data_IF_558559310033
#
_entry.id   IF_558559310033
#
_cell.length_a   1.000
_cell.length_b   1.000
_cell.length_c   1.000
_cell.angle_alpha   90.00
_cell.angle_beta   90.00
_cell.angle_gamma   90.00
#
_symmetry.space_group_name_H-M   'P 1'
#
loop_
_entity.id
_entity.type
_entity.pdbx_description
1 polymer ?
#
# COMPACT_ATOMS: atom_id res chain seq x y z
N UNK A 1 -33.16 -41.00 5.44
CA UNK A 1 -34.25 -40.53 5.99
C UNK A 1 -34.75 -39.41 7.28
N UNK A 2 -35.28 -37.98 6.62
CA UNK A 2 -35.90 -37.19 7.84
C UNK A 2 -36.69 -37.88 8.99
N UNK A 3 -36.59 -36.88 10.15
CA UNK A 3 -37.62 -36.14 10.29
C UNK A 3 -37.11 -34.94 11.20
N UNK A 4 -37.67 -33.93 11.64
CA UNK A 4 -37.73 -32.70 11.63
C UNK A 4 -38.16 -32.17 13.25
N UNK A 5 -36.70 -31.60 13.86
CA UNK A 5 -38.22 -31.07 15.26
C UNK A 5 -36.82 -29.77 15.73
N UNK A 6 -36.54 -28.67 15.47
CA UNK A 6 -35.72 -27.99 15.98
C UNK A 6 -36.39 -27.00 17.11
N UNK A 7 -35.56 -27.03 18.53
CA UNK A 7 -35.52 -25.31 19.23
C UNK A 7 -34.27 -24.85 20.02
N UNK A 8 -33.77 -24.06 20.26
CA UNK A 8 -32.40 -23.58 20.10
C UNK A 8 -32.11 -23.16 21.80
N UNK A 9 -31.07 -22.55 22.02
CA UNK A 9 -30.56 -21.68 23.16
C UNK A 9 -30.40 -22.50 24.38
N UNK A 10 -29.56 -22.57 24.34
CA UNK A 10 -28.76 -21.25 26.22
C UNK A 10 -27.71 -22.56 26.67
N UNK A 11 -26.43 -22.44 26.37
CA UNK A 11 -25.12 -22.64 27.56
C UNK A 11 -25.69 -22.59 28.75
N UNK A 12 -25.32 -23.35 29.88
CA UNK A 12 -24.73 -23.40 31.56
C UNK A 12 -25.03 -22.11 32.22
N UNK A 13 -25.53 -22.45 33.19
CA UNK A 13 -25.59 -22.54 34.74
C UNK A 13 -23.72 -21.94 35.37
N UNK A 14 -23.61 -21.42 36.23
CA UNK A 14 -24.14 -20.63 37.50
C UNK A 14 -23.03 -19.36 37.53
N UNK A 15 -23.61 -18.33 38.28
CA UNK A 15 -24.21 -18.18 39.84
C UNK A 15 -24.29 -16.53 40.12
N UNK A 16 -25.00 -16.25 40.54
CA UNK A 16 -25.85 -16.37 42.22
C UNK A 16 -24.98 -15.73 43.57
N UNK A 17 -24.80 -14.92 43.20
CA UNK A 17 -25.03 -13.81 44.51
C UNK A 17 -25.81 -12.68 44.56
N UNK A 18 -27.19 -13.78 45.11
CA UNK A 18 -28.14 -12.49 46.16
C UNK A 18 -28.20 -13.31 47.34
N UNK A 19 -27.96 -12.21 48.48
CA UNK A 19 -28.07 -12.14 49.79
C UNK A 19 -29.27 -13.09 50.36
N UNK A 20 -29.33 -14.26 51.29
CA UNK A 20 -30.60 -14.52 51.80
C UNK A 20 -30.38 -13.32 53.45
N UNK A 21 -31.60 -13.15 53.21
CA UNK A 21 -32.02 -12.58 54.76
C UNK A 21 -32.59 -13.23 55.51
N UNK A 22 -32.05 -14.17 56.61
CA UNK A 22 -32.52 -14.58 57.09
C UNK A 22 -33.09 -14.20 58.60
N UNK A 23 -34.69 -14.06 58.49
CA UNK A 23 -35.04 -13.80 59.81
C UNK A 23 -35.57 -15.20 60.18
N UNK A 24 -35.26 -15.44 61.83
CA UNK A 24 -35.72 -16.66 62.31
C UNK A 24 -36.95 -15.88 63.22
N UNK A 25 -38.23 -16.68 63.08
CA UNK A 25 -39.28 -16.33 63.31
C UNK A 25 -39.46 -17.26 64.99
N UNK A 26 -39.77 -16.12 66.22
CA UNK A 26 -39.75 -16.54 67.32
C UNK A 26 -41.60 -17.67 67.62
N UNK A 27 -41.27 -18.84 68.12
CA UNK A 27 -42.79 -19.00 68.38
C UNK A 27 -43.23 -18.13 69.61
N UNK A 28 -44.63 -18.15 69.59
CA UNK A 28 -45.44 -17.75 70.67
C UNK A 28 -45.47 -19.49 71.50
N UNK A 29 -45.70 -19.34 72.98
CA UNK A 29 -46.97 -19.74 73.73
C UNK A 29 -46.21 -20.95 74.84
N UNK A 30 -46.30 -21.06 76.15
CA UNK A 30 -45.72 -22.40 76.72
C UNK A 30 -45.28 -21.61 78.02
N UNK A 31 -46.41 -20.52 78.80
CA UNK A 31 -45.49 -20.55 80.12
C UNK A 31 -45.97 -22.20 81.01
N UNK A 32 -45.02 -22.04 82.14
CA UNK A 32 -45.39 -22.45 83.65
C UNK A 32 -44.43 -23.22 84.56
N UNK A 33 -44.41 -22.11 85.33
CA UNK A 33 -43.30 -22.25 86.88
C UNK A 33 -43.07 -24.20 87.21
N UNK A 34 -41.69 -24.23 87.62
CA UNK A 34 -41.73 -24.95 87.69
C UNK A 34 -40.41 -25.04 89.34
N UNK A 35 -40.39 -25.25 90.65
CA UNK A 35 -39.24 -24.91 92.09
C UNK A 35 -38.11 -25.61 91.35
N UNK A 36 -37.40 -25.65 91.98
CA UNK A 36 -35.85 -26.04 92.47
C UNK A 36 -34.90 -24.81 91.22
N UNK A 37 -34.25 -24.13 91.59
CA UNK A 37 -33.00 -24.94 92.80
C UNK A 37 -31.61 -24.29 92.45
N UNK A 38 -30.79 -23.31 92.77
CA UNK A 38 -29.53 -22.88 92.43
C UNK A 38 -28.35 -24.25 93.19
N UNK A 39 -27.66 -24.96 91.66
CA UNK A 39 -26.56 -25.55 91.89
C UNK A 39 -25.80 -25.22 90.77
N UNK A 40 -24.62 -24.46 91.06
CA UNK A 40 -23.71 -24.09 90.23
C UNK A 40 -22.60 -25.89 89.97
N UNK A 41 -22.33 -25.68 88.59
CA UNK A 41 -21.27 -26.71 88.88
C UNK A 41 -20.27 -25.74 88.56
N UNK A 42 -18.68 -26.27 90.13
CA UNK A 42 -17.34 -25.75 89.91
C UNK A 42 -16.31 -25.96 88.70
N UNK A 43 -15.56 -24.87 88.61
CA UNK A 43 -14.56 -25.45 87.48
C UNK A 43 -14.31 -25.23 85.79
N UNK A 44 -14.92 -24.63 85.12
CA UNK A 44 -14.26 -24.18 83.85
C UNK A 44 -13.26 -23.02 83.90
N UNK A 45 -11.77 -23.76 83.65
CA UNK A 45 -10.93 -22.31 83.19
C UNK A 45 -11.62 -21.33 82.30
N UNK A 46 -11.46 -20.17 82.50
CA UNK A 46 -11.84 -19.10 81.23
C UNK A 46 -10.60 -18.84 81.02
N UNK A 47 -9.94 -19.33 79.94
CA UNK A 47 -9.25 -18.29 79.04
C UNK A 47 -9.25 -16.85 78.71
N UNK A 48 -8.82 -15.96 79.67
CA UNK A 48 -9.08 -14.34 79.44
C UNK A 48 -8.02 -14.27 78.18
N UNK A 49 -8.36 -13.74 77.27
CA UNK A 49 -8.22 -13.42 76.25
C UNK A 49 -7.82 -11.68 76.26
N UNK A 50 -6.15 -11.49 76.34
CA UNK A 50 -5.74 -10.03 76.86
C UNK A 50 -6.94 -9.14 75.55
N UNK A 51 -7.45 -8.43 76.14
CA UNK A 51 -8.13 -6.93 75.50
C UNK A 51 -7.35 -6.94 74.25
N UNK A 52 -7.91 -6.68 73.09
CA UNK A 52 -7.05 -6.72 71.83
C UNK A 52 -7.01 -5.23 71.97
N UNK A 53 -6.08 -4.33 71.82
CA UNK A 53 -5.83 -2.76 71.99
C UNK A 53 -6.36 -2.71 70.55
N UNK A 54 -7.68 -2.30 69.68
CA UNK A 54 -7.67 -1.94 68.74
C UNK A 54 -7.48 -0.75 68.26
N UNK A 55 -6.66 -0.50 67.78
CA UNK A 55 -5.57 0.26 67.06
C UNK A 55 -6.26 0.82 65.72
N UNK A 56 -7.85 1.42 66.22
CA UNK A 56 -8.42 1.98 64.84
C UNK A 56 -7.57 3.14 64.77
N UNK A 57 -6.98 2.81 63.35
CA UNK A 57 -6.83 4.32 62.61
C UNK A 57 -8.32 5.23 62.47
N UNK A 58 -8.42 6.02 63.36
CA UNK A 58 -9.76 6.58 63.29
C UNK A 58 -10.01 7.08 61.67
N UNK A 59 -9.54 7.06 60.59
CA UNK A 59 -10.12 7.12 59.38
C UNK A 59 -10.96 7.95 59.27
N UNK A 60 -12.05 7.67 60.00
CA UNK A 60 -12.95 8.97 59.83
C UNK A 60 -12.78 10.09 60.95
N UNK A 61 -11.55 9.95 61.57
CA UNK A 61 -11.78 11.60 62.54
C UNK A 61 -10.66 11.86 61.87
N UNK A 62 -9.49 11.34 60.50
CA UNK A 62 -8.84 11.75 60.10
C UNK A 62 -9.35 12.62 58.37
N UNK A 63 -9.96 11.49 58.11
CA UNK A 63 -11.37 12.23 56.77
C UNK A 63 -11.89 13.69 57.77
N UNK A 64 -12.48 13.98 59.02
CA UNK A 64 -13.45 14.71 59.01
C UNK A 64 -12.65 16.39 59.13
N UNK A 65 -11.08 15.80 60.34
CA UNK A 65 -10.13 16.80 59.71
C UNK A 65 -9.84 17.68 58.70
N UNK A 66 -9.93 16.89 57.61
CA UNK A 66 -9.36 17.19 56.76
C UNK A 66 -10.62 17.47 55.73
N UNK A 67 -11.83 17.53 55.96
CA UNK A 67 -12.47 17.34 54.60
C UNK A 67 -12.48 19.02 53.53
N UNK A 68 -11.92 20.03 54.41
CA UNK A 68 -11.62 21.31 54.05
C UNK A 68 -10.73 21.23 52.69
N UNK A 69 -9.49 20.85 53.22
CA UNK A 69 -8.48 20.28 52.19
C UNK A 69 -9.07 19.43 51.11
N UNK A 70 -9.79 18.55 51.37
CA UNK A 70 -10.45 17.81 49.90
C UNK A 70 -10.92 18.41 49.20
N UNK A 71 -11.99 19.11 49.24
CA UNK A 71 -12.87 20.26 48.95
C UNK A 71 -12.12 21.33 48.05
N UNK A 72 -11.65 21.85 48.81
CA UNK A 72 -10.31 22.56 47.87
C UNK A 72 -9.74 21.98 47.26
N UNK A 73 -9.21 20.95 46.83
CA UNK A 73 -8.08 20.09 46.02
C UNK A 73 -9.31 19.88 44.74
N UNK A 74 -10.84 19.40 45.48
CA UNK A 74 -11.59 19.20 44.15
C UNK A 74 -11.90 20.26 43.57
N UNK A 75 -12.08 21.35 44.62
CA UNK A 75 -12.12 22.77 43.99
C UNK A 75 -10.89 23.65 42.75
N UNK A 76 -10.35 23.26 43.00
CA UNK A 76 -9.16 23.09 41.78
C UNK A 76 -8.57 22.74 40.98
N UNK A 77 -9.07 21.41 41.32
CA UNK A 77 -9.03 20.19 39.78
C UNK A 77 -10.02 20.53 39.25
N UNK A 78 -11.54 20.62 39.32
CA UNK A 78 -12.38 21.42 38.43
C UNK A 78 -12.24 22.54 37.96
N UNK A 79 -11.56 23.39 38.38
CA UNK A 79 -10.81 24.64 37.82
C UNK A 79 -9.99 24.63 36.94
N UNK A 80 -9.19 23.59 37.25
CA UNK A 80 -8.15 23.63 36.26
C UNK A 80 -8.59 22.52 35.28
N UNK A 81 -9.95 21.85 35.05
CA UNK A 81 -10.34 21.06 33.90
C UNK A 81 -10.89 21.96 33.37
N UNK A 82 -11.77 22.52 33.50
CA UNK A 82 -12.61 23.73 33.09
C UNK A 82 -11.82 24.84 32.35
N UNK A 83 -10.28 24.81 32.68
CA UNK A 83 -9.54 26.17 32.15
C UNK A 83 -9.21 25.22 30.98
N UNK A 84 -8.56 23.92 30.94
CA UNK A 84 -7.88 22.93 30.29
C UNK A 84 -8.90 23.08 28.87
N UNK A 85 -10.49 22.37 29.39
CA UNK A 85 -11.60 22.58 28.41
C UNK A 85 -11.94 23.46 27.96
N UNK A 86 -11.47 24.89 28.12
CA UNK A 86 -11.49 26.15 27.25
C UNK A 86 -10.22 26.89 26.52
N UNK A 87 -9.47 26.31 27.81
CA UNK A 87 -8.21 26.45 26.07
C UNK A 87 -8.06 25.66 24.81
N UNK A 88 -8.33 24.03 24.89
CA UNK A 88 -8.87 23.25 23.91
C UNK A 88 -9.68 23.79 23.32
N UNK A 89 -10.93 23.93 23.85
CA UNK A 89 -12.44 25.07 23.17
C UNK A 89 -11.71 25.95 22.14
N UNK A 90 -11.37 26.80 22.92
CA UNK A 90 -10.29 27.82 21.96
C UNK A 90 -9.72 27.84 20.74
N UNK A 91 -8.78 26.92 21.17
CA UNK A 91 -7.51 26.39 20.26
C UNK A 91 -8.39 25.58 19.20
N UNK A 92 -9.42 24.80 19.66
CA UNK A 92 -9.96 24.26 18.20
C UNK A 92 -10.60 25.15 17.95
N UNK A 93 -11.66 25.84 18.14
CA UNK A 93 -12.28 27.45 17.73
C UNK A 93 -11.43 27.83 16.59
N UNK A 94 -10.26 27.99 17.81
CA UNK A 94 -8.98 29.24 16.35
C UNK A 94 -8.75 28.76 15.40
N UNK A 95 -8.89 27.32 15.42
CA UNK A 95 -8.16 26.19 14.00
C UNK A 95 -9.28 26.16 12.79
N UNK A 96 -10.55 26.01 13.86
CA UNK A 96 -11.55 25.63 13.06
C UNK A 96 -12.05 26.96 11.90
N UNK A 97 -12.00 28.40 12.82
CA UNK A 97 -12.15 29.41 12.41
C UNK A 97 -11.18 29.69 11.14
N UNK A 98 -10.19 29.57 11.31
CA UNK A 98 -9.17 29.89 10.18
C UNK A 98 -8.86 29.22 9.22
N UNK A 99 -9.51 27.32 9.10
CA UNK A 99 -10.05 26.63 8.14
C UNK A 99 -11.39 27.32 7.54
N UNK A 100 -12.32 27.48 8.08
CA UNK A 100 -13.24 27.90 7.96
C UNK A 100 -13.18 29.11 7.02
N UNK A 101 -12.22 30.59 7.42
CA UNK A 101 -12.12 31.33 6.32
C UNK A 101 -11.01 31.37 4.83
N UNK A 102 -10.48 30.29 5.44
CA UNK A 102 -10.24 29.66 4.03
C UNK A 102 -11.25 28.67 3.56
N UNK A 103 -12.32 27.79 4.10
CA UNK A 103 -13.04 26.99 3.22
C UNK A 103 -14.50 27.52 3.18
N UNK A 104 -14.65 28.69 3.38
CA UNK A 104 -16.00 28.76 3.60
C UNK A 104 -17.09 28.92 2.05
N UNK A 105 -16.83 28.39 1.12
CA UNK A 105 -17.31 27.05 0.34
C UNK A 105 -17.08 26.10 -0.46
N UNK A 106 -16.56 25.42 0.66
CA UNK A 106 -16.29 23.75 0.09
C UNK A 106 -15.60 22.81 1.26
N UNK A 107 -16.52 22.43 2.16
CA UNK A 107 -15.95 21.34 3.00
C UNK A 107 -16.42 20.06 2.52
N UNK A 108 -17.61 19.45 1.94
CA UNK A 108 -18.21 18.63 1.26
C UNK A 108 -18.07 18.59 -0.37
N UNK A 109 -17.34 19.79 -0.59
CA UNK A 109 -16.75 19.83 -1.93
C UNK A 109 -15.42 19.63 -2.37
N UNK A 110 -14.58 20.15 -1.34
CA UNK A 110 -13.04 20.43 -1.83
C UNK A 110 -12.28 19.10 -1.46
N UNK A 111 -12.14 17.88 -0.50
CA UNK A 111 -11.69 16.47 -0.64
C UNK A 111 -12.20 15.64 -2.16
N UNK A 112 -13.97 15.62 -2.28
CA UNK A 112 -14.00 15.28 -3.43
C UNK A 112 -13.64 15.61 -4.51
N UNK A 113 -13.42 16.93 -4.47
CA UNK A 113 -13.09 17.82 -5.73
C UNK A 113 -11.74 17.36 -6.09
N UNK A 114 -10.64 17.00 -4.99
CA UNK A 114 -9.33 16.85 -4.98
C UNK A 114 -8.92 15.18 -4.85
N UNK A 115 -9.85 14.34 -4.88
CA UNK A 115 -9.63 12.98 -5.08
C UNK A 115 -10.32 12.99 -6.35
N UNK A 116 -11.52 13.57 -7.05
CA UNK A 116 -11.77 13.81 -8.89
C UNK A 116 -11.09 14.19 -9.60
N UNK A 117 -10.02 15.57 -9.08
CA UNK A 117 -8.78 16.20 -9.88
C UNK A 117 -7.93 14.84 -9.99
N UNK A 118 -7.40 13.76 -8.77
CA UNK A 118 -6.49 13.10 -8.45
C UNK A 118 -7.06 11.70 -9.67
N UNK A 119 -8.20 11.25 -9.67
CA UNK A 119 -8.73 10.07 -10.48
C UNK A 119 -8.67 10.63 -12.25
N UNK A 120 -9.20 11.99 -12.23
CA UNK A 120 -9.38 12.67 -13.37
C UNK A 120 -7.92 12.95 -14.06
N UNK A 121 -7.38 12.52 -13.29
CA UNK A 121 -4.91 12.89 -13.77
C UNK A 121 -4.74 11.75 -13.86
N UNK A 122 -5.00 10.69 -13.30
CA UNK A 122 -4.50 8.83 -13.21
C UNK A 122 -5.36 8.40 -14.46
N UNK A 123 -6.65 9.03 -14.66
CA UNK A 123 -7.36 8.46 -16.08
C UNK A 123 -6.75 9.36 -17.41
N UNK A 124 -6.30 10.58 -17.16
CA UNK A 124 -5.25 11.46 -18.44
C UNK A 124 -4.15 10.54 -18.48
N UNK A 125 -3.35 10.18 -17.02
CA UNK A 125 -1.84 9.79 -17.61
C UNK A 125 -1.89 8.00 -18.10
N UNK A 126 -3.02 7.35 -17.90
CA UNK A 126 -3.50 6.35 -18.38
C UNK A 126 -3.99 6.36 -19.97
N UNK A 127 -4.44 7.67 -20.35
CA UNK A 127 -4.98 7.68 -21.85
C UNK A 127 -3.22 7.45 -22.40
N UNK A 128 -3.05 8.89 -21.95
CA UNK A 128 -1.61 9.57 -22.40
C UNK A 128 -0.39 8.00 -22.48
N UNK A 129 -0.36 7.52 -21.86
CA UNK A 129 0.47 5.92 -21.49
C UNK A 129 -0.20 4.66 -22.45
N UNK A 130 -1.75 4.82 -22.84
CA UNK A 130 -2.34 4.08 -23.92
C UNK A 130 -2.03 4.60 -25.53
N UNK A 131 -1.95 6.00 -25.78
CA UNK A 131 -1.46 6.90 -26.90
C UNK A 131 -0.03 6.43 -27.25
N UNK A 132 0.57 7.02 -26.26
CA UNK A 132 2.19 6.33 -26.36
C UNK A 132 2.62 5.48 -26.83
N UNK A 133 2.22 4.18 -26.22
CA UNK A 133 2.39 2.54 -26.31
C UNK A 133 1.55 2.41 -27.73
N UNK A 134 0.30 3.13 -28.25
CA UNK A 134 0.32 2.75 -29.47
C UNK A 134 0.78 3.63 -30.62
N UNK A 135 1.63 4.49 -30.64
CA UNK A 135 2.45 5.60 -31.17
C UNK A 135 3.60 4.44 -31.08
N UNK A 136 4.20 3.95 -29.87
CA UNK A 136 5.76 2.90 -30.05
C UNK A 136 5.54 2.04 -31.03
N UNK A 137 4.38 1.31 -30.63
CA UNK A 137 3.59 -0.25 -31.72
C UNK A 137 3.85 0.32 -33.30
N UNK A 138 3.40 1.73 -33.93
CA UNK A 138 3.63 1.68 -35.22
C UNK A 138 4.65 1.68 -35.51
N UNK A 139 5.57 2.95 -34.83
CA UNK A 139 6.88 3.00 -35.08
C UNK A 139 7.94 1.88 -35.35
N UNK A 140 7.76 1.10 -34.01
CA UNK A 140 7.96 -0.59 -34.14
C UNK A 140 8.13 -1.28 -35.35
N UNK A 141 6.32 -1.16 -35.52
CA UNK A 141 6.09 -1.54 -37.34
C UNK A 141 7.15 -1.28 -38.02
N UNK A 142 6.79 0.19 -38.36
CA UNK A 142 7.19 0.23 -39.44
C UNK A 142 9.08 0.57 -39.70
N UNK A 143 9.64 0.38 -38.59
CA UNK A 143 11.11 0.36 -38.44
C UNK A 143 11.70 -0.91 -38.87
N UNK A 144 10.90 -2.03 -38.55
CA UNK A 144 11.23 -3.52 -38.75
C UNK A 144 11.38 -3.41 -40.26
N UNK A 145 10.24 -2.72 -41.25
CA UNK A 145 10.86 -2.65 -43.06
C UNK A 145 11.23 -1.40 -43.17
N UNK A 146 12.12 -1.03 -42.38
CA UNK A 146 13.17 0.02 -42.83
C UNK A 146 14.59 -0.65 -42.79
N UNK A 147 15.08 -0.24 -43.98
CA UNK A 147 16.25 -0.49 -44.29
C UNK A 147 17.24 -0.12 -43.04
N UNK A 148 17.86 -0.95 -42.29
CA UNK A 148 18.77 -1.01 -41.32
C UNK A 148 20.33 -1.51 -41.07
N UNK A 149 20.72 -2.25 -42.17
CA UNK A 149 21.61 -3.07 -42.70
C UNK A 149 22.04 -2.43 -43.86
N UNK A 150 23.02 -2.03 -43.51
CA UNK A 150 23.75 -1.63 -45.22
C UNK A 150 25.20 -1.55 -45.27
N UNK A 151 25.87 -2.22 -46.21
CA UNK A 151 26.98 -2.84 -47.01
C UNK A 151 27.68 -2.33 -48.17
N UNK A 152 28.69 -1.56 -48.37
CA UNK A 152 29.30 -0.72 -49.16
C UNK A 152 30.40 -1.26 -49.27
N UNK A 153 30.80 -1.46 -50.85
CA UNK A 153 32.09 -1.83 -50.89
C UNK A 153 32.30 -1.49 -52.59
N UNK A 154 33.69 -0.48 -52.74
CA UNK A 154 33.96 -0.05 -53.37
C UNK A 154 35.08 -0.75 -54.37
N UNK A 155 34.84 -0.70 -55.27
CA UNK A 155 35.64 -1.68 -56.52
C UNK A 155 36.21 -1.29 -57.87
N UNK A 156 37.31 -1.90 -58.59
CA UNK A 156 37.60 -1.45 -60.00
C UNK A 156 37.01 -2.79 -60.87
N UNK A 157 35.96 -2.81 -61.36
CA UNK A 157 36.26 -3.69 -62.55
C UNK A 157 36.91 -3.95 -63.85
N UNK A 158 37.47 -2.67 -63.80
CA UNK A 158 38.92 -2.53 -64.88
C UNK A 158 39.49 -2.04 -64.55
N UNK A 159 41.31 -2.76 -64.56
CA UNK A 159 42.11 -2.25 -64.29
C UNK A 159 42.56 -0.66 -64.98
N UNK A 160 42.22 -0.54 -66.24
CA UNK A 160 42.37 0.33 -67.54
C UNK A 160 42.03 1.64 -66.95
N UNK A 161 41.19 1.82 -65.76
CA UNK A 161 40.07 2.65 -65.69
C UNK A 161 40.43 3.97 -64.52
N UNK A 162 41.45 3.11 -63.91
CA UNK A 162 41.82 4.40 -62.79
C UNK A 162 40.84 4.95 -61.52
N UNK A 163 41.28 3.98 -60.71
CA UNK A 163 40.29 4.41 -59.10
C UNK A 163 39.07 3.20 -58.74
N UNK A 164 38.68 3.33 -57.67
CA UNK A 164 37.48 2.65 -57.26
C UNK A 164 36.11 2.93 -57.77
N UNK A 165 36.00 3.35 -58.87
CA UNK A 165 34.77 4.29 -59.25
C UNK A 165 33.43 3.14 -59.01
N UNK A 166 33.62 2.02 -59.52
CA UNK A 166 32.42 1.10 -59.05
C UNK A 166 31.98 1.01 -57.90
N UNK A 167 30.17 0.10 -57.46
CA UNK A 167 30.10 0.10 -55.94
C UNK A 167 29.57 -0.68 -56.31
N UNK A 168 29.20 -1.81 -54.90
CA UNK A 168 28.27 -2.52 -54.91
C UNK A 168 27.56 -2.29 -53.08
N UNK A 169 26.52 -1.95 -53.39
CA UNK A 169 25.05 -1.54 -52.28
C UNK A 169 24.73 -2.41 -51.33
N UNK A 170 24.80 -2.81 -50.34
CA UNK A 170 23.54 -3.99 -49.66
C UNK A 170 22.49 -2.87 -49.08
N UNK A 171 21.09 -2.93 -49.25
CA UNK A 171 20.31 -2.53 -48.16
C UNK A 171 19.13 -3.63 -47.85
N UNK A 172 19.29 -4.18 -46.53
CA UNK A 172 18.85 -4.85 -46.22
C UNK A 172 17.71 -4.48 -44.93
N UNK A 173 16.66 -5.17 -44.16
CA UNK A 173 16.41 -4.76 -43.58
C UNK A 173 16.62 -5.53 -42.14
N UNK A 174 15.97 -5.37 -41.04
CA UNK A 174 16.46 -6.29 -39.65
C UNK A 174 16.19 -8.38 -40.13
N UNK A 175 15.61 -8.53 -40.95
CA UNK A 175 14.93 -9.83 -41.46
C UNK A 175 15.99 -9.95 -42.13
N UNK A 176 16.83 -9.24 -42.65
CA UNK A 176 17.32 -9.23 -43.85
C UNK A 176 16.90 -9.62 -45.21
N UNK A 177 15.91 -8.60 -45.71
CA UNK A 177 14.81 -8.97 -46.65
C UNK A 177 15.29 -6.96 -47.77
N UNK A 178 15.47 -7.16 -48.61
CA UNK A 178 15.63 -6.27 -49.40
C UNK A 178 16.23 -6.21 -51.00
N UNK A 179 17.47 -5.31 -51.36
CA UNK A 179 18.47 -5.59 -52.21
C UNK A 179 19.64 -5.08 -52.40
N UNK A 180 20.15 -5.59 -53.07
CA UNK A 180 21.49 -5.47 -53.47
C UNK A 180 21.83 -4.43 -54.88
N UNK A 181 22.11 -3.45 -54.98
CA UNK A 181 22.96 -2.28 -56.43
C UNK A 181 24.04 -2.48 -56.41
N UNK A 182 24.74 -2.68 -57.68
CA UNK A 182 25.95 -2.43 -58.24
C UNK A 182 26.29 -1.59 -58.89
N UNK A 183 26.95 -0.73 -59.43
CA UNK A 183 27.33 0.30 -60.72
C UNK A 183 28.57 -0.31 -60.90
N UNK A 184 28.39 -0.60 -61.90
CA UNK A 184 29.53 -0.86 -63.08
C UNK A 184 29.98 0.43 -64.15
N UNK A 185 30.93 0.64 -63.37
CA UNK A 185 31.32 2.15 -64.48
C UNK A 185 32.97 1.37 -65.09
N UNK A 186 32.23 1.93 -66.42
CA UNK A 186 33.43 1.72 -67.82
C UNK A 186 33.46 3.36 -68.37
N UNK A 187 34.82 3.62 -69.27
CA UNK A 187 35.03 5.08 -69.37
C UNK A 187 33.84 5.79 -70.18
N UNK A 188 33.45 4.42 -70.88
CA UNK A 188 31.76 5.73 -72.05
C UNK A 188 30.67 5.54 -71.65
N UNK A 189 30.46 4.22 -70.38
CA UNK A 189 28.88 4.26 -69.72
C UNK A 189 29.23 3.93 -68.10
N UNK A 190 27.89 3.94 -67.43
CA UNK A 190 27.69 3.51 -66.13
C UNK A 190 26.54 2.31 -66.59
N UNK A 191 26.60 1.20 -65.91
CA UNK A 191 25.53 0.07 -65.68
C UNK A 191 25.48 0.05 -64.67
N UNK A 192 23.67 0.09 -63.89
CA UNK A 192 23.44 -0.28 -62.48
C UNK A 192 22.64 -1.81 -62.57
N UNK A 193 22.87 -2.46 -61.55
CA UNK A 193 21.88 -3.56 -61.54
C UNK A 193 21.87 -3.72 -60.06
N UNK A 194 20.12 -4.26 -60.17
CA UNK A 194 19.42 -4.57 -58.82
C UNK A 194 19.09 -5.85 -58.95
N UNK A 195 19.91 -7.07 -57.53
CA UNK A 195 19.43 -7.77 -57.12
C UNK A 195 18.47 -7.77 -56.04
N UNK A 196 17.40 -9.04 -55.99
CA UNK A 196 16.56 -9.14 -54.61
C UNK A 196 16.97 -9.88 -53.51
N UNK A 197 16.96 -9.59 -52.04
CA UNK A 197 17.66 -10.53 -51.40
C UNK A 197 16.32 -10.89 -50.35
N UNK A 198 15.97 -11.82 -50.33
CA UNK A 198 15.25 -12.49 -49.27
C UNK A 198 15.89 -13.44 -47.56
N UNK A 199 15.71 -13.06 -46.94
CA UNK A 199 16.26 -13.42 -45.89
C UNK A 199 18.11 -13.98 -46.03
N UNK A 200 18.37 -12.73 -46.43
CA UNK A 200 19.54 -12.71 -46.42
C UNK A 200 20.32 -13.55 -47.81
N UNK A 201 19.55 -14.40 -48.36
CA UNK A 201 19.81 -14.94 -49.85
C UNK A 201 19.24 -14.24 -51.16
N UNK A 202 20.50 -14.28 -51.81
CA UNK A 202 20.03 -13.22 -53.48
C UNK A 202 19.25 -14.17 -53.69
N UNK A 203 18.79 -13.45 -54.95
CA UNK A 203 17.61 -14.58 -55.86
C UNK A 203 18.30 -14.54 -57.15
N UNK A 204 19.53 -14.57 -57.29
CA UNK A 204 20.73 -14.36 -58.72
C UNK A 204 21.86 -14.74 -58.45
N UNK A 205 22.46 -15.41 -59.04
CA UNK A 205 23.96 -15.40 -58.74
C UNK A 205 24.71 -13.86 -58.83
N UNK A 206 25.79 -13.54 -57.88
CA UNK A 206 26.45 -12.15 -57.22
C UNK A 206 27.77 -12.68 -57.54
N UNK A 207 28.21 -11.09 -57.90
CA UNK A 207 29.88 -11.18 -58.11
C UNK A 207 30.29 -11.26 -56.50
N UNK A 208 31.68 -11.55 -56.58
CA UNK A 208 32.46 -11.45 -55.53
C UNK A 208 31.97 -10.20 -54.42
N UNK A 209 31.94 -8.80 -55.28
CA UNK A 209 32.05 -7.63 -54.29
C UNK A 209 30.42 -7.81 -53.91
N UNK A 210 29.50 -8.08 -54.61
CA UNK A 210 28.55 -8.20 -54.24
C UNK A 210 27.74 -9.01 -53.29
N UNK A 211 28.67 -10.43 -53.12
CA UNK A 211 28.65 -10.69 -51.93
C UNK A 211 29.54 -10.18 -50.52
N UNK A 212 30.33 -9.55 -50.52
CA UNK A 212 31.41 -8.79 -49.86
C UNK A 212 30.02 -7.80 -49.19
N UNK A 213 29.18 -7.20 -49.81
CA UNK A 213 28.53 -5.92 -49.35
C UNK A 213 27.29 -7.07 -48.77
N UNK A 214 26.99 -7.81 -49.50
CA UNK A 214 26.01 -8.30 -48.69
C UNK A 214 26.14 -9.44 -47.41
N UNK A 215 27.12 -9.62 -47.09
CA UNK A 215 27.93 -9.86 -46.08
C UNK A 215 28.26 -9.30 -44.51
N UNK A 216 28.66 -7.70 -45.40
CA UNK A 216 28.99 -6.48 -44.19
C UNK A 216 27.69 -5.99 -43.64
N UNK A 217 26.57 -6.06 -44.59
CA UNK A 217 25.13 -5.93 -44.32
C UNK A 217 24.87 -6.45 -43.34
N UNK A 218 24.83 -7.84 -43.30
CA UNK A 218 24.24 -8.87 -42.15
C UNK A 218 25.18 -8.69 -41.11
N UNK A 219 26.29 -8.45 -41.46
CA UNK A 219 27.40 -8.57 -40.08
C UNK A 219 26.74 -7.40 -38.76
N UNK A 220 26.95 -8.00 -37.65
CA UNK A 220 26.24 -7.27 -36.68
C UNK A 220 26.74 -5.46 -36.82
N UNK A 221 25.80 -4.59 -36.63
CA UNK A 221 26.28 -3.52 -36.13
C UNK A 221 27.50 -3.71 -35.27
N UNK A 222 28.25 -2.26 -35.33
CA UNK A 222 28.80 -2.00 -34.29
C UNK A 222 28.14 -1.60 -33.16
N UNK A 223 28.02 -2.38 -31.75
CA UNK A 223 27.76 -1.39 -30.76
C UNK A 223 28.01 -0.07 -30.65
N UNK A 224 27.74 0.96 -30.34
CA UNK A 224 27.65 2.17 -30.02
C UNK A 224 28.19 2.22 -28.73
N UNK A 225 29.39 2.19 -28.60
CA UNK A 225 30.30 2.01 -26.75
C UNK A 225 28.96 2.82 -25.98
N UNK A 226 28.33 1.62 -24.89
CA UNK A 226 27.86 2.41 -24.14
C UNK A 226 28.91 3.80 -23.61
N UNK A 227 27.90 4.72 -23.33
CA UNK A 227 28.39 6.01 -22.35
C UNK A 227 28.56 5.59 -20.59
N UNK A 228 30.02 5.56 -20.55
CA UNK A 228 30.78 4.95 -18.87
C UNK A 228 29.91 6.07 -18.17
#
# INVERSE_FOLDING_TARGET
MSPRGGLGIGCASPSAWRSPRCWAEVPPGGGYTGPWGRSSPPGGARLEVPAQEDLDIDVIGAIQANVGVVVILLGLASLLLAVVAVIQLRRTRRLAARFEAITRGSEERSLEAILEAHLARVHQVVRDLEDATARTAVLERDMRRAFSRVGLVRYNPFEDTGGNQSFALALLDEHGDGFVMSSLHARNQTRVYAKGVRAGQPDAAMSAEEQEALRTALAPAPRLAEPS
#
